data_IF_360775627052
#
_entry.id   IF_360775627052
#
_cell.length_a   1.000
_cell.length_b   1.000
_cell.length_c   1.000
_cell.angle_alpha   90.00
_cell.angle_beta   90.00
_cell.angle_gamma   90.00
#
_symmetry.space_group_name_H-M   'P 1'
#
loop_
_entity.id
_entity.type
_entity.pdbx_description
1 polymer ?
#
# COMPACT_ATOMS: atom_id res chain seq x y z
N UNK A 1 -78.37 -9.02 16.82
CA UNK A 1 -78.04 -11.10 17.12
C UNK A 1 -76.95 -10.73 16.02
N UNK A 2 -75.35 -11.31 16.33
CA UNK A 2 -74.11 -11.52 16.02
C UNK A 2 -74.00 -12.35 14.87
N UNK A 3 -72.77 -12.04 14.30
CA UNK A 3 -71.72 -12.71 13.48
C UNK A 3 -72.03 -12.81 11.91
N UNK A 4 -70.69 -12.01 11.27
CA UNK A 4 -69.41 -12.36 10.78
C UNK A 4 -69.16 -13.70 9.93
N UNK A 5 -67.91 -13.19 9.11
CA UNK A 5 -68.15 -13.11 7.75
C UNK A 5 -66.88 -14.61 7.60
N UNK A 6 -66.72 -15.05 6.03
CA UNK A 6 -65.83 -15.68 5.58
C UNK A 6 -65.39 -14.67 4.17
N UNK A 7 -64.27 -14.88 4.49
CA UNK A 7 -63.04 -14.37 3.27
C UNK A 7 -63.38 -14.67 2.30
N UNK A 8 -63.18 -13.98 1.15
CA UNK A 8 -63.34 -14.87 -0.21
C UNK A 8 -62.12 -14.71 -0.79
N UNK A 9 -61.35 -15.72 -0.81
CA UNK A 9 -60.46 -15.89 -2.26
C UNK A 9 -59.22 -17.36 -0.93
N UNK A 10 -59.15 -18.34 -1.55
CA UNK A 10 -59.30 -19.18 -2.71
C UNK A 10 -58.88 -18.77 -3.85
N UNK A 11 -58.32 -17.66 -4.22
CA UNK A 11 -57.76 -17.79 -5.62
C UNK A 11 -56.70 -16.89 -5.22
N UNK A 12 -55.22 -17.35 -5.72
CA UNK A 12 -53.83 -16.98 -5.86
C UNK A 12 -53.13 -17.69 -4.18
N UNK A 13 -52.35 -18.01 -4.62
CA UNK A 13 -51.29 -18.56 -5.35
C UNK A 13 -50.52 -20.02 -4.56
N UNK A 14 -51.22 -21.00 -5.31
CA UNK A 14 -50.88 -21.91 -5.76
C UNK A 14 -49.47 -22.12 -6.84
N UNK A 15 -48.90 -20.89 -6.78
CA UNK A 15 -47.69 -20.41 -7.68
C UNK A 15 -46.71 -19.93 -6.38
N UNK A 16 -45.89 -20.90 -5.94
CA UNK A 16 -44.95 -21.44 -6.78
C UNK A 16 -43.77 -22.36 -6.25
N UNK A 17 -45.01 -23.83 -6.95
CA UNK A 17 -44.17 -25.26 -6.58
C UNK A 17 -44.21 -25.29 -7.92
N UNK A 18 -42.89 -24.51 -8.85
CA UNK A 18 -42.89 -25.00 -10.62
C UNK A 18 -41.23 -24.39 -10.27
N UNK A 19 -39.97 -24.94 -10.17
CA UNK A 19 -39.07 -24.23 -9.97
C UNK A 19 -37.99 -25.45 -9.26
N UNK A 20 -38.71 -26.51 -8.85
CA UNK A 20 -37.92 -27.54 -8.63
C UNK A 20 -37.29 -28.07 -9.96
N UNK A 21 -35.60 -27.66 -9.86
CA UNK A 21 -35.05 -28.06 -11.42
C UNK A 21 -33.89 -27.28 -11.25
N UNK A 22 -32.78 -27.21 -11.32
CA UNK A 22 -31.57 -26.20 -10.92
C UNK A 22 -30.97 -26.28 -9.41
N UNK A 23 -29.75 -27.31 -9.84
CA UNK A 23 -28.79 -27.24 -8.67
C UNK A 23 -28.21 -26.14 -9.31
N UNK A 24 -27.89 -25.52 -8.03
CA UNK A 24 -26.80 -24.19 -7.99
C UNK A 24 -25.34 -24.95 -7.82
N UNK A 25 -24.65 -25.33 -8.59
CA UNK A 25 -23.77 -25.17 -9.17
C UNK A 25 -23.01 -24.33 -9.05
N UNK A 26 -22.78 -23.63 -7.37
CA UNK A 26 -21.94 -22.60 -7.42
C UNK A 26 -20.55 -23.22 -7.77
N UNK A 27 -20.08 -22.55 -8.91
CA UNK A 27 -18.67 -22.44 -8.95
C UNK A 27 -18.17 -21.41 -7.85
N UNK A 28 -17.58 -22.27 -6.78
CA UNK A 28 -16.54 -21.77 -6.23
C UNK A 28 -15.67 -21.34 -6.77
N UNK A 29 -15.68 -20.09 -7.68
CA UNK A 29 -14.03 -19.79 -8.04
C UNK A 29 -12.89 -19.44 -6.71
N UNK A 30 -12.52 -20.97 -6.50
CA UNK A 30 -11.43 -20.81 -5.74
C UNK A 30 -10.37 -20.12 -6.44
N UNK A 31 -10.83 -18.75 -5.57
CA UNK A 31 -9.14 -18.36 -5.89
C UNK A 31 -8.12 -19.19 -5.39
N UNK A 32 -7.12 -19.18 -6.71
CA UNK A 32 -6.16 -20.01 -6.38
C UNK A 32 -4.96 -19.03 -5.23
N UNK A 33 -5.33 -19.80 -4.06
CA UNK A 33 -4.44 -19.12 -3.39
C UNK A 33 -3.24 -19.46 -3.91
N UNK A 34 -2.32 -19.14 -4.56
CA UNK A 34 -1.27 -19.88 -4.78
C UNK A 34 -0.48 -19.80 -3.54
N UNK A 35 0.04 -20.92 -2.84
CA UNK A 35 0.64 -20.90 -2.00
C UNK A 35 1.70 -21.11 -2.74
N UNK A 36 2.46 -19.70 -2.95
CA UNK A 36 3.67 -20.03 -3.69
C UNK A 36 4.84 -18.96 -2.60
N UNK A 37 5.55 -19.43 -2.10
CA UNK A 37 7.16 -19.68 -1.79
C UNK A 37 7.49 -19.50 -0.65
N UNK A 38 7.64 -19.59 0.73
CA UNK A 38 8.40 -19.59 1.33
C UNK A 38 10.11 -19.89 1.11
N UNK A 39 10.43 -18.83 0.06
CA UNK A 39 11.89 -18.88 0.27
C UNK A 39 12.33 -18.08 -0.32
N UNK A 40 12.10 -17.73 -1.10
CA UNK A 40 12.77 -16.91 -2.35
C UNK A 40 12.43 -15.05 -2.76
N UNK A 41 14.13 -15.27 -2.76
CA UNK A 41 14.49 -13.72 -2.43
C UNK A 41 13.56 -13.05 -3.44
N UNK A 42 12.83 -11.82 -3.57
CA UNK A 42 12.34 -11.23 -4.72
C UNK A 42 13.75 -10.98 -6.05
N UNK A 43 13.81 -11.05 -7.53
CA UNK A 43 14.22 -11.17 -8.48
C UNK A 43 15.25 -9.98 -8.21
N UNK A 44 14.03 -8.95 -8.37
CA UNK A 44 14.22 -7.53 -8.26
C UNK A 44 14.21 -7.07 -6.71
N UNK A 45 15.20 -5.79 -6.98
CA UNK A 45 15.60 -4.89 -5.53
C UNK A 45 15.75 -3.75 -6.03
N UNK A 46 15.51 -2.74 -6.00
CA UNK A 46 15.49 -1.19 -5.93
C UNK A 46 15.50 0.04 -4.86
N UNK A 47 16.36 1.16 -4.79
CA UNK A 47 16.20 2.05 -3.61
C UNK A 47 16.14 3.18 -4.07
N UNK A 48 15.38 4.33 -3.95
CA UNK A 48 15.02 5.30 -4.50
C UNK A 48 15.82 6.39 -3.58
N UNK A 49 16.49 7.30 -4.59
CA UNK A 49 16.96 8.93 -2.94
C UNK A 49 15.46 9.54 -3.27
N UNK A 50 14.93 9.98 -2.42
CA UNK A 50 14.00 10.59 -1.95
C UNK A 50 15.04 12.13 -0.81
N UNK A 51 15.40 13.24 -1.56
CA UNK A 51 16.21 13.80 -1.21
C UNK A 51 15.77 15.87 -0.89
N UNK A 52 14.66 15.76 -1.48
CA UNK A 52 13.44 16.88 -1.88
C UNK A 52 12.47 17.09 -1.60
N UNK A 53 11.99 18.10 -1.44
CA UNK A 53 10.41 18.58 -0.91
C UNK A 53 9.60 19.17 -2.01
N UNK A 54 10.03 18.74 -3.32
CA UNK A 54 9.12 19.68 -4.39
C UNK A 54 8.34 18.70 -4.89
N UNK A 55 7.11 19.07 -4.91
CA UNK A 55 5.79 18.41 -5.04
C UNK A 55 6.35 17.49 -6.58
N UNK A 56 6.52 17.93 -7.51
CA UNK A 56 6.57 17.51 -8.74
C UNK A 56 7.96 16.16 -8.87
N UNK A 57 8.99 16.34 -7.93
CA UNK A 57 10.29 15.65 -7.62
C UNK A 57 9.35 14.41 -6.55
N UNK A 58 8.36 14.92 -5.48
CA UNK A 58 7.84 13.70 -4.68
C UNK A 58 7.05 12.49 -6.11
N UNK A 59 6.10 13.36 -6.47
CA UNK A 59 5.25 13.21 -7.47
C UNK A 59 5.73 11.94 -7.90
N UNK A 60 6.85 11.87 -9.21
CA UNK A 60 7.28 11.52 -9.88
C UNK A 60 7.88 10.17 -9.45
N UNK A 61 8.49 10.40 -7.79
CA UNK A 61 9.10 9.45 -6.99
C UNK A 61 7.58 8.27 -6.85
N UNK A 62 6.93 8.91 -6.31
CA UNK A 62 5.92 7.90 -5.83
C UNK A 62 4.91 7.48 -7.30
N UNK A 63 5.35 8.03 -7.92
CA UNK A 63 4.51 7.65 -9.57
C UNK A 63 5.76 5.90 -10.49
N UNK A 64 6.58 6.71 -10.12
CA UNK A 64 7.95 5.46 -10.21
C UNK A 64 7.88 3.95 -9.67
N UNK A 65 7.98 4.57 -8.15
CA UNK A 65 7.35 3.41 -6.96
C UNK A 65 6.26 2.30 -7.18
N UNK A 66 4.99 3.34 -7.44
CA UNK A 66 3.77 2.40 -7.99
C UNK A 66 4.11 1.80 -9.29
N UNK A 67 4.45 2.50 -10.27
CA UNK A 67 4.71 1.58 -11.62
C UNK A 67 5.76 0.39 -11.37
N UNK A 68 6.47 -0.07 -10.50
CA UNK A 68 7.51 -0.70 -10.52
C UNK A 68 7.00 -1.76 -9.23
N UNK A 69 5.46 -1.50 -8.68
CA UNK A 69 4.83 -2.34 -7.94
C UNK A 69 3.81 -3.07 -8.69
N UNK A 70 3.21 -2.15 -9.67
CA UNK A 70 2.52 -2.31 -10.43
C UNK A 70 3.35 -3.47 -11.81
N UNK A 71 4.23 -3.22 -12.20
CA UNK A 71 5.32 -4.11 -13.03
C UNK A 71 5.56 -5.27 -12.43
N UNK A 72 5.95 -5.54 -11.13
CA UNK A 72 6.80 -6.83 -10.90
C UNK A 72 6.34 -6.97 -9.49
N UNK A 73 4.84 -7.19 -9.14
CA UNK A 73 3.70 -7.74 -7.88
C UNK A 73 4.79 -8.00 -6.81
N UNK A 74 4.76 -8.80 -6.28
CA UNK A 74 5.77 -9.43 -5.03
C UNK A 74 6.73 -9.53 -5.27
N UNK A 75 7.30 -9.62 -6.36
CA UNK A 75 8.42 -10.05 -7.37
C UNK A 75 9.89 -9.14 -7.33
N UNK A 76 9.48 -8.05 -6.61
CA UNK A 76 10.98 -7.17 -6.35
C UNK A 76 10.52 -6.46 -4.72
N UNK A 77 11.57 -5.73 -4.41
CA UNK A 77 11.68 -5.58 -3.32
C UNK A 77 12.17 -3.72 -2.95
N UNK A 78 10.83 -2.95 -3.32
CA UNK A 78 11.36 -1.38 -3.02
C UNK A 78 11.79 -0.70 -1.98
N UNK A 79 12.53 0.05 -1.77
CA UNK A 79 13.20 0.86 -0.54
C UNK A 79 12.87 2.64 -1.02
N UNK A 80 12.51 3.44 -0.46
CA UNK A 80 12.35 4.79 -0.70
C UNK A 80 13.17 5.51 0.48
N UNK A 81 14.62 5.60 0.50
CA UNK A 81 15.44 6.79 1.53
C UNK A 81 14.90 8.46 1.14
N UNK A 82 14.78 8.67 2.10
CA UNK A 82 13.92 9.80 2.60
C UNK A 82 15.23 10.54 4.10
N UNK A 83 15.31 11.54 3.27
CA UNK A 83 16.46 12.41 3.89
C UNK A 83 16.62 14.14 3.18
N UNK A 84 17.48 14.47 4.19
CA UNK A 84 17.12 16.02 3.96
C UNK A 84 16.04 17.03 3.94
N UNK A 85 15.18 17.56 2.44
CA UNK A 85 13.94 17.90 2.65
C UNK A 85 13.08 16.90 2.27
N UNK A 86 13.42 15.62 1.81
CA UNK A 86 12.56 14.58 1.19
C UNK A 86 12.13 13.94 2.87
N UNK A 87 12.36 13.82 4.07
CA UNK A 87 12.20 13.15 4.74
C UNK A 87 10.78 13.87 5.71
N UNK A 88 10.45 15.09 4.85
CA UNK A 88 8.97 15.63 5.23
C UNK A 88 7.67 14.49 4.60
N UNK A 89 8.22 13.71 3.56
CA UNK A 89 7.13 13.04 3.08
C UNK A 89 6.59 12.11 4.16
N UNK A 90 7.52 11.30 5.16
CA UNK A 90 7.12 10.80 6.48
C UNK A 90 7.26 11.34 7.23
N UNK A 91 6.49 12.82 7.62
CA UNK A 91 6.20 13.72 9.04
C UNK A 91 4.75 13.41 9.31
N UNK A 92 4.70 13.07 10.54
CA UNK A 92 3.23 13.42 11.19
C UNK A 92 2.84 14.36 10.48
N UNK A 93 3.17 15.47 10.78
CA UNK A 93 3.28 16.90 10.94
C UNK A 93 4.51 17.68 9.92
N UNK A 94 4.56 17.94 8.49
CA UNK A 94 5.48 18.10 7.92
C UNK A 94 6.02 20.25 8.09
N UNK A 95 7.33 20.17 8.20
CA UNK A 95 7.52 21.67 8.42
C UNK A 95 7.78 22.07 7.49
N UNK A 96 7.48 21.53 5.86
CA UNK A 96 8.02 22.41 4.67
C UNK A 96 6.17 21.69 3.77
N UNK A 97 6.23 22.41 2.79
CA UNK A 97 4.82 22.04 2.35
C UNK A 97 4.61 20.30 1.39
N UNK A 98 3.85 19.43 1.91
CA UNK A 98 3.83 18.39 1.30
C UNK A 98 2.71 18.14 0.73
N UNK A 99 1.89 17.87 0.19
CA UNK A 99 1.34 17.97 -0.45
C UNK A 99 0.00 17.01 0.23
N UNK A 100 -1.10 16.51 0.94
CA UNK A 100 -1.57 15.33 1.35
C UNK A 100 -1.88 14.39 0.79
N UNK A 101 -2.03 14.54 -0.75
CA UNK A 101 -2.06 13.47 -1.39
C UNK A 101 -0.77 12.71 -1.71
N UNK A 102 0.10 13.08 -1.68
CA UNK A 102 1.36 12.47 -1.35
C UNK A 102 1.98 11.72 -0.18
N UNK A 103 1.64 11.87 0.62
CA UNK A 103 1.67 11.20 1.83
C UNK A 103 0.66 10.20 2.11
N UNK A 104 -0.58 10.05 1.31
CA UNK A 104 -1.68 9.32 1.43
C UNK A 104 -0.84 7.89 0.36
N UNK A 105 -0.16 8.77 -0.94
CA UNK A 105 0.24 7.63 -1.36
C UNK A 105 1.43 7.17 -1.09
N UNK A 106 2.26 7.53 -0.43
CA UNK A 106 3.53 7.29 0.65
C UNK A 106 2.97 5.77 1.33
N UNK A 107 1.54 6.11 1.85
CA UNK A 107 0.68 4.92 2.94
C UNK A 107 0.25 3.95 1.75
N UNK A 108 -0.33 3.99 0.92
CA UNK A 108 -0.58 3.08 -0.30
C UNK A 108 0.47 2.06 -0.84
N UNK A 109 1.27 2.91 -0.87
CA UNK A 109 2.81 1.95 -1.35
C UNK A 109 3.18 1.34 -0.32
N UNK A 110 3.84 2.14 0.98
CA UNK A 110 4.11 1.23 2.17
C UNK A 110 2.71 -0.41 2.25
N UNK A 111 1.60 0.06 1.90
CA UNK A 111 0.46 -0.96 2.39
C UNK A 111 1.22 -2.16 1.06
N UNK A 112 1.23 -1.73 0.14
CA UNK A 112 1.82 -2.66 -0.94
C UNK A 112 3.39 -3.26 -0.91
N UNK A 113 4.10 -3.54 0.63
CA UNK A 113 5.27 -3.77 0.98
C UNK A 113 6.49 -3.33 0.39
N UNK A 114 6.47 -1.94 0.51
CA UNK A 114 7.58 -0.55 -0.01
C UNK A 114 7.97 -0.16 1.38
N UNK A 115 9.03 -0.35 1.36
CA UNK A 115 10.06 0.14 2.98
C UNK A 115 10.27 1.53 2.42
N UNK A 116 10.27 3.06 3.82
CA UNK A 116 10.66 4.10 3.62
C UNK A 116 11.15 4.27 4.87
N UNK A 117 12.54 4.79 4.28
CA UNK A 117 13.69 4.63 5.35
C UNK A 117 13.79 6.21 5.79
N UNK A 118 13.85 6.72 6.93
CA UNK A 118 13.87 7.93 7.86
C UNK A 118 15.23 7.80 7.71
N UNK A 119 16.36 8.87 7.47
CA UNK A 119 17.30 9.10 8.16
C UNK A 119 17.60 10.09 9.09
N UNK A 120 18.14 9.27 10.79
CA UNK A 120 18.43 9.92 11.94
C UNK A 120 18.94 11.23 11.75
N UNK A 121 19.96 11.32 10.82
CA UNK A 121 21.15 12.33 10.72
C UNK A 121 19.89 13.50 10.70
N UNK A 122 19.23 13.37 9.53
CA UNK A 122 18.38 14.58 9.26
C UNK A 122 17.31 14.67 10.25
N UNK A 123 16.64 13.78 10.85
CA UNK A 123 15.67 14.28 12.17
C UNK A 123 16.37 15.04 12.85
N UNK A 124 17.53 14.20 13.61
CA UNK A 124 18.11 15.20 14.94
C UNK A 124 18.88 16.30 14.12
N UNK A 125 19.05 16.84 12.60
CA UNK A 125 19.23 18.20 12.29
C UNK A 125 17.61 19.31 12.62
N UNK A 126 16.85 18.49 12.54
CA UNK A 126 15.28 19.41 12.57
C UNK A 126 14.87 19.09 14.21
N UNK A 127 15.65 18.28 15.28
CA UNK A 127 15.04 18.24 16.63
C UNK A 127 13.86 17.16 16.19
N UNK A 128 14.01 15.94 15.57
CA UNK A 128 12.81 15.42 15.64
C UNK A 128 13.30 13.68 16.14
N UNK A 129 12.14 13.74 16.65
CA UNK A 129 12.10 12.01 17.26
C UNK A 129 11.75 11.40 16.48
N UNK A 130 11.18 9.95 16.49
CA UNK A 130 10.16 8.61 15.75
C UNK A 130 9.25 8.92 16.01
N UNK A 131 8.68 10.16 17.16
CA UNK A 131 7.19 10.04 17.07
C UNK A 131 7.04 11.23 16.21
N UNK A 132 7.77 12.37 15.60
CA UNK A 132 7.30 13.16 14.48
C UNK A 132 7.14 12.30 12.98
N UNK A 133 7.05 11.15 13.05
CA UNK A 133 7.19 10.66 12.14
C UNK A 133 6.08 9.70 11.71
N UNK A 134 5.37 9.44 10.66
CA UNK A 134 4.47 8.21 10.11
C UNK A 134 4.78 6.48 10.87
N UNK A 135 4.13 5.82 11.32
CA UNK A 135 4.05 5.06 12.15
C UNK A 135 4.78 3.72 10.82
N UNK A 136 4.84 4.03 9.70
CA UNK A 136 5.28 2.81 8.94
C UNK A 136 6.96 3.28 8.33
N UNK A 137 7.66 4.37 8.61
CA UNK A 137 8.95 4.95 8.56
C UNK A 137 9.34 3.91 9.37
N UNK A 138 10.96 3.50 8.48
CA UNK A 138 12.29 2.79 8.84
C UNK A 138 12.64 3.58 9.28
N UNK A 139 13.66 4.07 10.74
CA UNK A 139 14.89 5.07 10.92
C UNK A 139 15.94 4.08 10.93
N UNK A 140 16.90 4.67 10.20
CA UNK A 140 17.96 4.32 9.71
C UNK A 140 19.04 5.82 10.22
N UNK A 141 20.56 5.07 10.44
CA UNK A 141 20.91 5.89 11.03
C UNK A 141 21.75 7.23 10.06
N UNK A 142 22.33 6.44 8.62
CA UNK A 142 22.36 7.54 7.57
C UNK A 142 21.92 7.22 6.44
N UNK A 143 21.21 8.30 6.15
CA UNK A 143 20.56 7.78 4.94
C UNK A 143 21.15 7.45 3.50
N UNK A 144 22.56 8.40 3.07
CA UNK A 144 23.10 7.65 2.35
C UNK A 144 24.14 6.20 2.48
N UNK A 145 24.28 6.11 3.58
CA UNK A 145 25.13 4.65 4.23
C UNK A 145 24.12 3.87 3.48
N UNK A 146 23.01 3.88 4.29
CA UNK A 146 22.39 2.90 4.13
C UNK A 146 21.81 2.34 2.59
N UNK A 147 22.00 3.25 1.65
CA UNK A 147 21.50 3.51 0.09
C UNK A 147 22.59 2.16 -0.06
N UNK A 148 24.06 3.16 -0.11
CA UNK A 148 25.41 2.00 0.08
C UNK A 148 25.35 0.84 0.39
N UNK A 149 24.57 0.21 1.81
CA UNK A 149 24.34 -0.84 1.93
C UNK A 149 23.75 -1.73 1.20
N UNK A 150 22.41 -1.03 0.75
CA UNK A 150 21.29 -1.94 -0.45
C UNK A 150 21.77 -2.22 -1.16
N UNK A 151 22.86 -1.17 -2.17
CA UNK A 151 23.51 -1.11 -3.41
C UNK A 151 24.81 -3.12 -2.65
N UNK A 152 25.33 -2.38 -1.57
CA UNK A 152 25.99 -3.93 -1.65
C UNK A 152 25.32 -5.23 -1.38
N UNK A 153 24.05 -5.28 -0.88
CA UNK A 153 23.00 -6.26 -1.26
C UNK A 153 22.63 -6.64 -2.65
N UNK A 154 22.90 -5.70 -3.15
CA UNK A 154 21.86 -6.02 -4.90
C UNK A 154 21.18 -5.70 -5.68
N UNK A 155 21.10 -4.04 -4.07
CA UNK A 155 20.03 -3.35 -4.86
C UNK A 155 20.32 -2.76 -5.82
N UNK A 156 19.65 -2.28 -7.03
CA UNK A 156 19.50 -1.16 -7.62
C UNK A 156 19.53 0.31 -6.91
N UNK A 157 19.96 1.22 -7.31
CA UNK A 157 20.00 2.90 -6.69
C UNK A 157 19.31 3.42 -7.85
N UNK A 158 18.57 4.19 -7.91
CA UNK A 158 17.71 5.52 -8.91
C UNK A 158 17.67 6.90 -8.01
N UNK A 159 17.85 7.50 -9.10
CA UNK A 159 18.32 9.53 -8.35
C UNK A 159 17.34 10.01 -9.76
N UNK A 160 17.12 11.39 -9.35
CA UNK A 160 17.18 12.15 -10.69
C UNK A 160 16.60 13.56 -10.08
#
# INVERSE_FOLDING_TARGET
>A
MTMQPINKARRRLLQWMSAAGGLFAINEAKAHHTDTHFADKSDHQIVYQCNKADHDYLSHILFSVGEMIRTHGDNIEVVVACFGPGIHLLAELPERPIAKELQQRASSLNAYGVAFHACRNTMNSLGWTDENLVAYADVVDVGVEDIMRLQEKGFSYFSW
#
